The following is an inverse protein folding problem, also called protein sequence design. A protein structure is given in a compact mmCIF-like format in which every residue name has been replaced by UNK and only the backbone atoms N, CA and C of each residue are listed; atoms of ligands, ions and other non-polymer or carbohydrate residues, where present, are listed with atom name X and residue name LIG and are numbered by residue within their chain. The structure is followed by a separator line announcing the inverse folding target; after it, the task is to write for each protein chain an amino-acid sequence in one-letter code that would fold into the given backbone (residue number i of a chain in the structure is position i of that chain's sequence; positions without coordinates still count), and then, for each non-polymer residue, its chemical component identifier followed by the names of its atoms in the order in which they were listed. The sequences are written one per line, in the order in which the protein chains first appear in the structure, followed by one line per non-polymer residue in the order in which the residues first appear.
data_IF_594182072363
#
_entry.id   IF_594182072363
#
_cell.length_a   1.000
_cell.length_b   1.000
_cell.length_c   1.000
_cell.angle_alpha   90.00
_cell.angle_beta   90.00
_cell.angle_gamma   90.00
#
_symmetry.space_group_name_H-M   'P 1'
#
loop_
_entity.id
_entity.type
_entity.pdbx_description
1 polymer ?
#
# COMPACT_ATOMS: atom_id res chain seq x y z
N UNK A 1 -8.61 5.07 -11.00
CA UNK A 1 -7.06 4.07 -11.53
C UNK A 1 -7.25 3.82 -12.62
N UNK A 2 -6.78 4.33 -13.70
CA UNK A 2 -6.87 3.23 -15.00
C UNK A 2 -5.39 2.54 -14.89
N UNK A 3 -5.12 0.93 -15.38
CA UNK A 3 -4.34 0.45 -16.24
C UNK A 3 -3.87 0.75 -17.61
N UNK A 4 -2.30 0.51 -17.61
CA UNK A 4 -2.10 0.78 -19.58
C UNK A 4 -1.36 -0.90 -19.91
N UNK A 5 -1.94 -0.64 -21.32
CA UNK A 5 -1.64 -1.86 -22.12
C UNK A 5 -0.65 -1.85 -22.81
N UNK A 6 0.22 -2.45 -23.49
CA UNK A 6 1.00 -2.15 -24.07
C UNK A 6 2.01 -3.83 -24.32
N UNK A 7 1.71 -4.32 -25.62
CA UNK A 7 2.38 -5.05 -26.06
C UNK A 7 2.24 -6.63 -24.85
N UNK A 8 1.40 -6.76 -24.40
CA UNK A 8 1.07 -7.71 -23.37
C UNK A 8 1.23 -7.56 -22.27
N UNK A 9 1.71 -6.56 -21.62
CA UNK A 9 2.31 -6.03 -20.44
C UNK A 9 0.95 -4.88 -20.05
N UNK A 10 0.49 -5.86 -18.62
CA UNK A 10 -0.55 -4.68 -18.24
C UNK A 10 0.41 -3.58 -16.96
N UNK A 11 -0.04 -2.78 -16.80
CA UNK A 11 0.97 -2.17 -15.91
C UNK A 11 0.45 -0.59 -15.28
N UNK A 12 0.93 0.19 -14.28
CA UNK A 12 0.68 1.85 -13.57
C UNK A 12 1.52 2.68 -13.67
N UNK A 13 2.03 3.23 -13.61
CA UNK A 13 3.04 3.96 -13.43
C UNK A 13 2.85 4.58 -12.25
N UNK A 14 4.15 4.88 -11.69
CA UNK A 14 4.42 5.28 -10.02
C UNK A 14 3.47 6.84 -9.96
N UNK A 15 3.93 7.69 -10.59
CA UNK A 15 3.71 9.20 -10.97
C UNK A 15 2.28 8.99 -11.28
N UNK A 16 1.74 8.20 -11.65
CA UNK A 16 0.58 8.85 -12.36
C UNK A 16 -0.57 8.13 -10.90
N UNK A 17 -0.08 7.72 -10.13
CA UNK A 17 -0.74 7.26 -8.74
C UNK A 17 -1.64 7.98 -8.29
N UNK A 18 -2.30 8.15 -7.04
CA UNK A 18 -2.90 8.93 -6.41
C UNK A 18 -1.39 9.20 -5.03
N UNK A 19 -1.92 10.27 -4.40
CA UNK A 19 -0.61 11.22 -4.17
C UNK A 19 -0.04 9.93 -2.50
N UNK A 20 -1.00 9.44 -1.83
CA UNK A 20 -0.90 8.50 -0.98
C UNK A 20 -0.55 7.41 -1.27
N UNK A 21 -0.58 6.37 -2.75
CA UNK A 21 0.21 5.75 -2.86
C UNK A 21 1.18 5.91 -3.63
N UNK A 22 1.72 6.97 -3.81
CA UNK A 22 3.12 7.03 -4.61
C UNK A 22 4.22 7.66 -3.20
N UNK A 23 3.20 8.41 -2.13
CA UNK A 23 4.21 7.69 -1.34
C UNK A 23 5.18 6.77 -0.75
N UNK A 24 3.44 6.36 -0.08
CA UNK A 24 4.02 4.96 0.01
C UNK A 24 4.87 3.24 -0.82
N UNK A 25 4.80 3.68 -1.81
CA UNK A 25 5.82 2.99 -3.06
C UNK A 25 7.36 4.07 -2.85
N UNK A 26 7.05 5.06 -2.72
CA UNK A 26 8.59 5.59 -2.77
C UNK A 26 8.90 5.11 -1.43
N UNK A 27 8.59 5.18 -0.27
CA UNK A 27 8.91 4.49 1.00
C UNK A 27 8.95 3.06 1.18
N UNK A 28 8.75 2.04 -0.38
CA UNK A 28 9.19 0.75 -0.19
C UNK A 28 9.62 0.10 -1.60
N UNK A 29 10.87 0.77 -1.95
CA UNK A 29 11.58 0.42 -2.77
C UNK A 29 11.86 -0.62 -2.90
N UNK A 30 11.63 -2.08 -2.85
CA UNK A 30 11.67 -3.36 -2.85
C UNK A 30 10.51 -4.35 -3.66
N UNK A 31 9.24 -3.32 -2.80
CA UNK A 31 8.19 -4.23 -3.31
C UNK A 31 7.43 -3.15 -3.66
N UNK A 32 6.05 -2.73 -4.75
CA UNK A 32 6.50 -4.35 -5.83
C UNK A 32 7.47 -3.99 -6.53
N UNK A 33 7.73 -4.84 -7.63
CA UNK A 33 8.94 -4.58 -8.27
C UNK A 33 8.83 -3.58 -9.16
N UNK A 34 9.92 -2.43 -10.29
CA UNK A 34 9.40 -1.46 -10.40
C UNK A 34 10.10 -1.85 -12.19
N UNK A 35 9.51 -1.83 -13.44
CA UNK A 35 9.69 -2.21 -14.17
C UNK A 35 9.38 -0.71 -15.49
N UNK A 36 10.97 -0.84 -16.51
CA UNK A 36 10.58 0.45 -17.24
C UNK A 36 9.68 -0.61 -18.54
N UNK A 37 9.45 0.45 -19.37
CA UNK A 37 8.72 0.23 -21.07
C UNK A 37 8.94 0.49 -21.60
N UNK A 38 9.54 0.34 -23.10
CA UNK A 38 10.13 1.37 -24.23
C UNK A 38 8.72 1.14 -24.56
N UNK A 39 8.22 2.46 -25.11
CA UNK A 39 7.47 2.46 -25.85
C UNK A 39 7.35 3.60 -27.05
N UNK A 40 7.28 3.58 -28.26
CA UNK A 40 7.60 3.88 -29.20
C UNK A 40 9.20 5.21 -29.52
N UNK A 41 9.89 4.15 -28.71
CA UNK A 41 11.15 4.51 -28.66
C UNK A 41 11.49 5.31 -27.45
N UNK A 42 10.57 5.75 -26.20
CA UNK A 42 10.66 6.70 -25.64
C UNK A 42 10.91 5.46 -24.04
N UNK A 43 11.36 5.71 -23.01
CA UNK A 43 11.09 5.06 -22.05
C UNK A 43 10.40 5.33 -20.88
N UNK A 44 9.61 4.44 -20.78
CA UNK A 44 8.62 5.04 -19.50
C UNK A 44 9.25 4.24 -18.28
N UNK A 45 9.82 5.30 -17.43
CA UNK A 45 10.37 4.52 -15.89
C UNK A 45 9.61 4.53 -14.67
N UNK A 46 9.45 4.01 -13.72
CA UNK A 46 9.11 3.69 -12.23
C UNK A 46 7.65 3.12 -12.49
N UNK A 47 7.46 2.02 -13.41
CA UNK A 47 5.99 1.73 -13.45
C UNK A 47 5.81 0.10 -12.77
N UNK A 48 4.81 -0.09 -12.49
CA UNK A 48 4.41 -1.61 -11.48
C UNK A 48 3.67 -2.76 -12.81
N UNK A 49 4.00 -4.01 -12.54
CA UNK A 49 2.81 -4.47 -13.78
C UNK A 49 1.81 -4.70 -12.87
N UNK A 50 0.79 -4.77 -13.22
CA UNK A 50 -0.52 -4.50 -12.78
C UNK A 50 -0.99 -5.42 -11.86
N UNK A 51 -0.73 -6.68 -11.96
CA UNK A 51 -0.89 -8.05 -11.21
C UNK A 51 -0.15 -7.81 -9.74
N UNK A 52 1.02 -7.22 -9.75
CA UNK A 52 1.61 -6.65 -8.93
C UNK A 52 1.69 -5.66 -7.75
N UNK A 53 0.86 -4.66 -8.77
CA UNK A 53 0.45 -3.12 -8.28
C UNK A 53 -0.77 -3.94 -7.31
N UNK A 54 -1.78 -4.76 -8.03
CA UNK A 54 -3.22 -5.25 -7.58
C UNK A 54 -2.90 -5.94 -6.09
N UNK A 55 -1.96 -6.42 -5.97
CA UNK A 55 -1.43 -7.54 -4.70
C UNK A 55 -0.50 -6.29 -3.48
N UNK A 56 0.20 -5.51 -4.23
CA UNK A 56 0.48 -4.36 -3.22
C UNK A 56 -0.76 -3.61 -2.73
N UNK A 57 -1.51 -2.91 -3.25
CA UNK A 57 -2.51 -2.25 -3.23
C UNK A 57 -3.63 -2.91 -2.08
N UNK A 58 -4.05 -4.09 -2.21
CA UNK A 58 -4.57 -4.79 -1.39
C UNK A 58 -4.25 -5.39 -0.19
N UNK A 59 -2.86 -6.02 0.04
CA UNK A 59 -2.13 -6.72 0.61
C UNK A 59 -1.21 -5.22 1.80
N UNK A 60 -0.63 -4.06 1.03
CA UNK A 60 0.05 -3.45 1.94
C UNK A 60 -0.87 -2.01 1.86
N UNK A 61 -1.28 -1.68 1.02
CA UNK A 61 -1.92 -0.12 0.62
C UNK A 61 -3.01 -0.07 1.63
N UNK A 62 -4.46 -0.78 1.23
CA UNK A 62 -5.18 -0.99 2.25
C UNK A 62 -5.41 -1.47 3.37
N UNK A 63 -4.29 -2.01 4.04
CA UNK A 63 -3.96 -2.70 5.01
C UNK A 63 -3.59 -1.55 6.08
N UNK A 64 -2.33 -0.86 5.63
CA UNK A 64 -1.72 0.28 5.99
C UNK A 64 -2.62 1.50 6.32
N UNK A 65 -3.70 1.75 5.08
CA UNK A 65 -4.72 2.94 5.28
C UNK A 65 -5.87 2.66 6.40
N UNK A 66 -6.14 1.06 6.24
CA UNK A 66 -7.56 0.69 7.27
C UNK A 66 -7.32 1.09 8.70
N UNK A 67 -8.74 1.79 8.84
CA UNK A 67 -9.11 2.45 9.81
C UNK A 67 -8.86 1.30 11.40
N UNK A 68 -9.14 -0.35 10.98
CA UNK A 68 -9.61 -1.26 12.01
C UNK A 68 -8.60 -1.33 12.59
N UNK A 69 -6.74 -0.75 12.98
CA UNK A 69 -6.15 -0.76 13.99
C UNK A 69 -6.67 0.52 15.15
N UNK A 70 -7.19 1.07 14.65
CA UNK A 70 -7.78 2.18 15.66
C UNK A 70 -8.91 1.74 16.57
N UNK A 71 -9.68 0.59 16.65
CA UNK A 71 -10.52 0.26 17.52
C UNK A 71 -10.01 -1.21 18.81
N UNK A 72 -8.47 -1.28 17.96
CA UNK A 72 -7.81 -2.68 19.11
C UNK A 72 -7.19 -2.01 20.48
N UNK A 73 -7.21 -0.72 20.47
CA UNK A 73 -7.15 0.30 21.65
C UNK A 73 -8.12 -0.01 22.93
N UNK A 74 -9.32 0.02 22.86
CA UNK A 74 -10.05 0.47 23.37
C UNK A 74 -10.99 -0.54 23.76
N UNK A 75 -10.31 -1.94 24.31
CA UNK A 75 -10.95 -3.28 24.60
C UNK A 75 -9.62 -3.78 25.58
N UNK A 76 -9.32 -3.09 26.52
CA UNK A 76 -8.79 -4.05 27.71
C UNK A 76 -8.08 -2.68 28.90
N UNK A 77 -8.63 -1.88 29.12
CA UNK A 77 -8.31 -1.16 30.69
C UNK A 77 -10.15 -1.08 30.74
N UNK A 78 -10.38 -2.21 31.37
CA UNK A 78 -11.43 -2.21 32.11
C UNK A 78 -11.72 -3.61 33.52
N UNK A 79 -11.16 -3.34 34.75
CA UNK A 79 -11.20 -4.16 35.77
C UNK A 79 -9.52 -4.88 35.95
N UNK A 80 -8.81 -3.98 36.26
CA UNK A 80 -7.69 -4.44 37.53
C UNK A 80 -8.23 -3.46 38.82
N UNK A 81 -9.02 -2.93 38.92
CA UNK A 81 -8.99 -2.38 40.50
C UNK A 81 -10.36 -3.09 41.51
N UNK A 82 -9.97 -3.75 42.07
CA UNK A 82 -10.41 -4.65 43.16
C UNK A 82 -9.47 -5.54 43.93
N UNK A 83 -8.53 -5.46 44.55
CA UNK A 83 -8.78 -5.50 46.26
C UNK A 83 -7.51 -4.59 46.42
N UNK A 84 -7.14 -3.52 47.49
CA UNK A 84 -6.09 -3.31 48.34
C UNK A 84 -6.91 -1.74 48.92
N UNK A 85 -7.39 -1.96 50.15
CA UNK A 85 -7.48 -1.04 51.10
C UNK A 85 -7.80 -2.20 52.34
N UNK A 86 -6.76 -2.55 52.92
CA UNK A 86 -6.46 -2.11 54.37
C UNK A 86 -7.60 -1.81 55.14
N UNK A 87 -7.96 -2.60 56.48
CA UNK A 87 -7.79 -2.23 57.26
C UNK A 87 -8.53 -3.87 58.32
#
# INVERSE_FOLDING_TARGET
MKSRFYRGIEFVCVDELPADQQVLLQLSFSYPERINILIDGKITRNCIQYAAYSEWYTNVFKTSVAPEFLNVANTKIQSAEHVLAKF
#
